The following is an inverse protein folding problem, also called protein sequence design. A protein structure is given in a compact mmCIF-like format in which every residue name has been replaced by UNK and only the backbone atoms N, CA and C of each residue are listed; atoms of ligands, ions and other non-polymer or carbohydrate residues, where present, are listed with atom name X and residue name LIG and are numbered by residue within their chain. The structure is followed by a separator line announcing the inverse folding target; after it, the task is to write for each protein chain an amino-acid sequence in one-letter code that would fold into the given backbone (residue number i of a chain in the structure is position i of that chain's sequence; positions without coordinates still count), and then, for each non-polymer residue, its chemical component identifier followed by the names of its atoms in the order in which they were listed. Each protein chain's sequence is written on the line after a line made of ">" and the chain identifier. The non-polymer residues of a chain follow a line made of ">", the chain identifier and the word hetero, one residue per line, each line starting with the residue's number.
data_IF_910275491683
#
_entry.id   IF_910275491683
#
_cell.length_a   1.000
_cell.length_b   1.000
_cell.length_c   1.000
_cell.angle_alpha   90.00
_cell.angle_beta   90.00
_cell.angle_gamma   90.00
#
_symmetry.space_group_name_H-M   'P 1'
#
loop_
_entity.id
_entity.type
_entity.pdbx_description
1 polymer ?
#
# COMPACT_ATOMS: atom_id res chain seq x y z
N UNK A 1 52.36 20.09 -19.19
CA UNK A 1 50.83 20.96 -20.04
C UNK A 1 50.74 21.26 -18.56
N UNK A 2 50.22 22.95 -18.61
CA UNK A 2 49.38 23.69 -17.09
C UNK A 2 48.08 23.71 -17.82
N UNK A 3 47.29 22.90 -16.97
CA UNK A 3 45.67 23.28 -17.10
C UNK A 3 44.97 24.45 -16.40
N UNK A 4 44.57 25.11 -17.41
CA UNK A 4 43.84 26.30 -17.25
C UNK A 4 42.14 25.93 -16.29
N UNK A 5 42.31 26.39 -15.47
CA UNK A 5 41.35 26.41 -14.36
C UNK A 5 40.24 27.49 -14.82
N UNK A 6 39.36 27.39 -15.19
CA UNK A 6 38.33 28.54 -15.61
C UNK A 6 37.12 28.55 -14.51
N UNK A 7 37.97 29.67 -13.57
CA UNK A 7 36.48 30.33 -12.45
C UNK A 7 35.56 30.96 -12.91
N UNK A 8 34.16 29.79 -13.35
CA UNK A 8 33.24 30.78 -13.75
C UNK A 8 32.78 30.66 -12.34
N UNK A 9 32.51 31.93 -11.77
CA UNK A 9 31.68 32.44 -11.11
C UNK A 9 30.28 32.90 -11.46
N UNK A 10 29.29 31.71 -10.80
CA UNK A 10 28.13 32.70 -11.10
C UNK A 10 27.05 33.67 -10.07
N UNK A 11 27.41 34.28 -10.50
CA UNK A 11 26.44 35.44 -9.19
C UNK A 11 25.05 35.19 -9.64
N UNK A 12 24.39 35.07 -8.35
CA UNK A 12 22.69 35.14 -8.07
C UNK A 12 22.52 36.75 -8.78
N UNK A 13 21.10 37.32 -9.71
CA UNK A 13 20.66 38.03 -10.00
C UNK A 13 19.87 38.12 -8.79
N UNK A 14 19.77 39.52 -8.48
CA UNK A 14 18.87 40.81 -7.39
C UNK A 14 17.24 40.00 -7.36
N UNK A 15 17.09 39.33 -8.83
CA UNK A 15 15.76 38.86 -8.78
C UNK A 15 15.30 37.45 -8.72
N UNK A 16 16.76 36.85 -7.97
CA UNK A 16 15.99 35.39 -8.22
C UNK A 16 15.85 35.31 -6.41
N UNK A 17 14.74 34.19 -6.11
CA UNK A 17 14.26 34.16 -4.89
C UNK A 17 14.93 32.59 -3.98
N UNK A 18 16.69 33.64 -4.27
CA UNK A 18 17.57 32.53 -3.21
C UNK A 18 18.13 33.31 -2.22
N UNK A 19 18.36 32.53 -0.91
CA UNK A 19 18.75 33.31 0.29
C UNK A 19 20.23 33.48 0.07
N UNK A 20 21.19 34.76 0.17
CA UNK A 20 22.84 34.43 0.34
C UNK A 20 23.13 34.03 1.72
N UNK A 21 23.53 32.76 1.23
CA UNK A 21 24.41 32.03 2.85
C UNK A 21 25.71 32.72 2.86
N UNK A 22 25.78 33.39 3.52
CA UNK A 22 27.12 34.58 3.61
C UNK A 22 26.98 34.86 5.31
N UNK A 23 27.04 33.95 6.34
CA UNK A 23 27.52 34.08 7.35
C UNK A 23 27.71 32.98 8.73
N UNK A 24 28.31 32.07 8.00
CA UNK A 24 28.69 31.02 8.58
C UNK A 24 29.89 30.50 8.42
N UNK A 25 30.79 30.95 9.80
CA UNK A 25 32.59 30.72 9.96
C UNK A 25 33.17 29.46 9.14
N UNK A 26 34.46 29.65 8.45
CA UNK A 26 34.84 28.00 8.06
C UNK A 26 34.49 26.81 9.21
N UNK A 27 33.69 25.89 8.69
CA UNK A 27 33.81 24.73 9.14
C UNK A 27 34.05 23.62 8.04
N UNK A 28 34.93 22.64 7.83
CA UNK A 28 35.23 21.58 6.96
C UNK A 28 34.24 21.23 5.76
N UNK A 29 34.54 21.59 4.57
CA UNK A 29 34.03 20.91 3.91
C UNK A 29 33.71 19.26 3.76
N UNK A 30 35.11 18.83 4.56
CA UNK A 30 35.06 17.03 4.94
C UNK A 30 34.13 16.92 6.00
N UNK A 31 33.82 16.94 6.68
CA UNK A 31 33.16 16.58 8.15
C UNK A 31 32.05 15.54 7.37
N UNK A 32 32.23 14.37 7.18
CA UNK A 32 31.11 13.53 6.61
C UNK A 32 30.20 13.34 8.01
N UNK A 33 29.44 13.99 8.76
CA UNK A 33 28.24 13.56 9.67
C UNK A 33 27.09 12.93 8.43
N UNK A 34 27.34 11.27 9.02
CA UNK A 34 25.73 10.99 8.63
C UNK A 34 24.93 11.27 9.44
N UNK A 35 24.09 12.05 9.13
CA UNK A 35 22.94 12.45 9.57
C UNK A 35 21.88 10.81 9.78
N UNK A 36 21.95 10.63 10.88
CA UNK A 36 20.93 9.40 11.44
C UNK A 36 19.58 10.27 10.67
N UNK A 37 19.12 9.51 10.02
CA UNK A 37 17.66 9.45 9.00
C UNK A 37 16.55 9.24 10.10
N UNK A 38 15.98 10.65 10.66
CA UNK A 38 14.73 10.17 11.08
C UNK A 38 13.90 9.40 10.63
N UNK A 39 13.49 8.40 10.88
CA UNK A 39 12.53 7.52 9.88
C UNK A 39 11.19 8.13 9.69
N UNK A 40 11.03 9.06 8.58
CA UNK A 40 10.15 9.57 7.72
C UNK A 40 9.76 8.73 6.63
N UNK A 41 8.22 7.81 7.08
CA UNK A 41 7.92 7.11 5.86
C UNK A 41 7.80 7.34 4.80
N UNK A 42 9.11 6.91 3.82
CA UNK A 42 9.15 7.13 2.64
C UNK A 42 8.28 5.68 2.22
N UNK A 43 7.29 6.01 1.59
CA UNK A 43 6.53 5.69 0.70
C UNK A 43 7.58 4.79 -0.61
N UNK A 44 7.72 3.91 -0.21
CA UNK A 44 8.65 2.80 -1.03
C UNK A 44 7.55 2.63 -2.17
N UNK A 45 7.72 3.10 -3.62
CA UNK A 45 7.22 3.01 -4.60
C UNK A 45 7.92 1.98 -4.73
N UNK A 46 7.24 0.64 -5.06
CA UNK A 46 8.23 -0.31 -6.14
C UNK A 46 7.32 0.13 -7.10
N UNK A 47 8.38 -0.04 -8.30
CA UNK A 47 7.57 0.23 -9.46
C UNK A 47 7.58 -1.14 -9.88
N UNK A 48 6.60 -1.42 -10.01
CA UNK A 48 5.92 -3.14 -10.89
C UNK A 48 6.42 -2.47 -12.44
N UNK A 49 7.30 -3.62 -13.31
CA UNK A 49 7.14 -3.26 -14.42
C UNK A 49 6.06 -4.01 -15.18
N UNK A 50 5.53 -3.09 -16.02
CA UNK A 50 4.10 -3.37 -17.05
C UNK A 50 4.42 -4.03 -17.56
N UNK A 51 5.02 -4.94 -18.16
CA UNK A 51 5.45 -5.91 -19.35
C UNK A 51 4.59 -7.39 -18.81
N UNK A 52 3.41 -7.13 -18.64
CA UNK A 52 3.06 -8.79 -19.53
C UNK A 52 1.08 -8.65 -19.10
N UNK A 53 0.45 -7.80 -19.71
CA UNK A 53 -0.94 -8.37 -19.75
C UNK A 53 -1.28 -9.56 -20.54
N UNK A 54 -0.82 -10.25 -20.66
CA UNK A 54 -1.66 -11.69 -21.42
C UNK A 54 -3.00 -11.79 -21.20
N UNK A 55 -3.65 -11.92 -21.81
CA UNK A 55 -5.66 -12.14 -21.70
C UNK A 55 -5.22 -13.76 -22.23
N UNK A 56 -5.30 -13.83 -20.29
CA UNK A 56 -5.46 -15.57 -20.07
C UNK A 56 -6.96 -15.77 -20.22
N UNK A 57 -7.38 -16.20 -21.03
CA UNK A 57 -8.93 -17.55 -21.04
C UNK A 57 -8.77 -18.33 -19.99
N UNK A 58 -9.39 -17.53 -18.55
CA UNK A 58 -9.24 -18.63 -17.61
C UNK A 58 -10.87 -19.29 -17.48
N UNK A 59 -11.17 -20.31 -17.06
CA UNK A 59 -12.46 -20.53 -16.49
C UNK A 59 -13.35 -19.96 -15.13
N UNK A 60 -13.86 -19.38 -15.38
CA UNK A 60 -14.49 -19.23 -14.46
C UNK A 60 -14.19 -18.70 -12.96
N UNK A 61 -14.20 -20.13 -12.63
CA UNK A 61 -13.77 -20.84 -11.75
C UNK A 61 -12.42 -20.43 -11.44
N UNK A 62 -11.23 -21.06 -12.06
CA UNK A 62 -10.05 -20.29 -12.02
C UNK A 62 -9.66 -18.96 -11.89
N UNK A 63 -9.95 -18.33 -12.21
CA UNK A 63 -10.23 -17.00 -11.92
C UNK A 63 -10.41 -16.22 -10.63
N UNK A 64 -11.94 -17.08 -9.79
CA UNK A 64 -11.91 -16.43 -8.49
C UNK A 64 -11.02 -17.23 -7.96
N UNK A 65 -10.41 -18.22 -7.88
CA UNK A 65 -9.23 -18.60 -7.04
C UNK A 65 -7.99 -17.64 -7.34
N UNK A 66 -7.28 -17.16 -8.57
CA UNK A 66 -6.27 -15.97 -8.48
C UNK A 66 -6.95 -15.21 -8.39
N UNK A 67 -8.27 -14.50 -8.55
CA UNK A 67 -8.75 -13.15 -7.31
C UNK A 67 -8.31 -13.12 -6.02
N UNK A 68 -9.09 -14.37 -5.67
CA UNK A 68 -9.03 -14.56 -4.24
C UNK A 68 -7.04 -14.55 -3.50
N UNK A 69 -6.21 -15.09 -4.04
CA UNK A 69 -5.33 -15.53 -4.03
C UNK A 69 -3.97 -13.77 -3.74
N UNK A 70 -4.86 -13.24 -4.60
CA UNK A 70 -4.40 -11.78 -4.77
C UNK A 70 -4.74 -10.79 -4.33
N UNK A 71 -5.85 -10.84 -3.49
CA UNK A 71 -6.89 -10.88 -2.47
C UNK A 71 -6.05 -10.56 -1.32
N UNK A 72 -5.70 -11.89 -1.05
CA UNK A 72 -4.65 -12.78 0.68
C UNK A 72 -3.66 -11.75 0.53
N UNK A 73 -2.77 -11.63 -0.80
CA UNK A 73 -1.06 -11.11 -0.91
C UNK A 73 -1.82 -10.22 -0.51
N UNK A 74 -2.26 -8.99 -1.05
CA UNK A 74 -3.06 -7.66 -0.72
C UNK A 74 -3.55 -7.50 0.69
N UNK A 75 -3.95 -8.69 1.60
CA UNK A 75 -4.00 -8.35 2.76
C UNK A 75 -3.02 -8.64 4.51
N UNK A 76 -2.11 -9.65 4.00
CA UNK A 76 -0.46 -10.02 4.21
C UNK A 76 0.10 -8.13 4.23
N UNK A 77 0.21 -7.44 3.18
CA UNK A 77 0.62 -5.87 3.08
C UNK A 77 -0.24 -4.90 3.88
N UNK A 78 -1.69 -5.41 4.11
CA UNK A 78 -2.77 -4.39 4.83
C UNK A 78 -2.04 -4.84 6.40
N UNK A 79 -1.88 -6.11 6.65
CA UNK A 79 -1.94 -6.34 8.04
C UNK A 79 -0.34 -5.49 8.45
N UNK A 80 0.83 -5.63 7.75
CA UNK A 80 2.09 -5.06 7.44
C UNK A 80 2.14 -3.41 7.56
N UNK A 81 0.96 -2.90 7.23
CA UNK A 81 0.74 -1.39 7.74
C UNK A 81 -0.11 -0.86 8.41
N UNK A 82 -0.94 -1.96 8.91
CA UNK A 82 -1.41 -1.34 10.17
C UNK A 82 -0.80 -2.12 11.29
N UNK A 83 0.16 -2.92 11.30
CA UNK A 83 0.92 -3.03 12.62
C UNK A 83 2.47 -1.64 13.13
N UNK A 84 2.00 -0.58 11.92
CA UNK A 84 2.47 0.79 12.07
C UNK A 84 2.28 1.73 12.80
N UNK A 85 0.50 1.23 13.33
CA UNK A 85 -0.18 2.45 13.65
C UNK A 85 -1.18 2.11 14.81
N UNK A 86 -0.76 0.59 15.31
CA UNK A 86 -1.35 -0.08 16.01
C UNK A 86 -0.44 -0.57 17.63
N UNK A 87 -0.72 0.13 18.75
CA UNK A 87 -0.03 -0.63 19.54
C UNK A 87 -0.75 -1.64 20.49
N UNK A 88 -1.61 -1.88 20.25
CA UNK A 88 -2.15 -3.29 20.99
C UNK A 88 -2.03 -4.53 20.40
N UNK A 89 -1.39 -5.38 21.46
CA UNK A 89 -0.79 -6.72 21.49
C UNK A 89 -2.16 -7.58 20.79
N UNK A 90 -3.10 -7.63 21.38
CA UNK A 90 -4.39 -8.55 21.14
C UNK A 90 -4.75 -8.30 19.92
N UNK A 91 -5.40 -6.60 19.19
CA UNK A 91 -5.37 -6.03 18.06
C UNK A 91 -4.37 -7.08 17.05
N UNK A 92 -3.13 -6.73 16.94
CA UNK A 92 -2.17 -7.03 16.35
C UNK A 92 -2.00 -8.95 15.93
N UNK A 93 -2.19 -9.64 17.20
CA UNK A 93 -2.32 -11.02 17.08
C UNK A 93 -3.39 -11.36 16.00
N UNK A 94 -4.92 -11.00 16.30
CA UNK A 94 -5.80 -11.18 15.81
C UNK A 94 -5.69 -10.81 14.55
N UNK A 95 -4.69 -10.05 13.53
CA UNK A 95 -4.39 -9.96 12.15
C UNK A 95 -3.55 -10.42 11.84
N UNK A 96 -3.57 -11.66 12.12
CA UNK A 96 -2.25 -12.83 11.92
C UNK A 96 -3.39 -14.28 11.93
N UNK A 97 -2.70 -15.22 10.94
CA UNK A 97 -2.35 -16.01 10.37
C UNK A 97 -2.42 -17.30 11.93
N UNK A 98 -3.18 -17.97 12.37
CA UNK A 98 -3.22 -18.77 13.52
C UNK A 98 -2.48 -20.07 13.21
N UNK A 99 -1.17 -19.95 13.64
CA UNK A 99 0.40 -20.80 13.38
C UNK A 99 -0.20 -22.02 14.31
N UNK A 100 -0.77 -21.98 15.58
CA UNK A 100 -1.17 -22.98 16.77
C UNK A 100 -1.58 -24.13 15.87
N UNK A 101 -2.45 -24.14 14.89
CA UNK A 101 -3.04 -25.68 14.36
C UNK A 101 -1.74 -26.00 13.33
N UNK A 102 -0.82 -27.01 13.74
CA UNK A 102 0.12 -27.82 13.03
C UNK A 102 -0.72 -28.61 11.63
N UNK A 103 -0.96 -27.54 10.77
CA UNK A 103 -1.62 -27.89 10.12
C UNK A 103 -0.97 -28.36 8.25
N UNK A 104 -0.48 -29.40 8.12
CA UNK A 104 0.24 -29.49 7.08
C UNK A 104 -1.02 -29.81 6.73
N UNK A 105 -2.34 -29.62 6.51
CA UNK A 105 -3.33 -30.39 6.00
C UNK A 105 -4.33 -28.97 5.83
N UNK A 106 -4.28 -27.77 6.01
CA UNK A 106 -5.45 -27.02 5.65
C UNK A 106 -4.60 -25.62 4.54
N UNK A 107 -4.10 -26.04 3.81
CA UNK A 107 -4.24 -24.97 3.19
C UNK A 107 -5.18 -24.22 2.55
N UNK A 108 -5.29 -23.07 3.04
CA UNK A 108 -6.56 -22.46 2.39
C UNK A 108 -6.43 -22.34 0.68
N UNK A 109 -7.28 -22.19 -0.17
CA UNK A 109 -7.25 -22.37 -1.60
C UNK A 109 -6.34 -21.13 -2.04
N UNK A 110 -7.00 -20.00 -1.43
CA UNK A 110 -6.44 -18.18 -1.22
C UNK A 110 -4.97 -18.51 -0.76
N UNK A 111 -4.33 -19.56 -0.05
CA UNK A 111 -2.91 -18.92 0.81
C UNK A 111 -2.09 -19.29 -0.07
N UNK A 112 -2.01 -20.18 -1.35
CA UNK A 112 -1.51 -20.72 -2.42
C UNK A 112 0.10 -20.15 -3.22
N UNK A 113 -0.46 -18.94 -3.48
CA UNK A 113 0.54 -17.78 -4.20
C UNK A 113 1.34 -17.43 -2.99
N UNK A 114 0.67 -16.79 -1.90
CA UNK A 114 1.37 -16.12 -0.76
C UNK A 114 2.43 -17.62 -0.69
N UNK A 115 2.03 -18.73 -0.02
CA UNK A 115 2.97 -19.57 0.44
C UNK A 115 4.00 -20.07 -0.46
N UNK A 116 3.54 -20.22 -2.22
CA UNK A 116 5.45 -20.25 -3.12
C UNK A 116 5.79 -19.19 -2.97
N UNK A 117 5.30 -18.01 -2.88
CA UNK A 117 6.29 -16.92 -2.92
C UNK A 117 7.07 -16.53 -1.69
N UNK A 118 6.92 -16.45 -0.79
CA UNK A 118 7.11 -16.49 0.29
C UNK A 118 8.84 -17.23 0.87
N UNK A 119 9.54 -16.10 1.25
CA UNK A 119 10.90 -16.25 1.78
C UNK A 119 11.40 -15.96 2.80
N UNK A 120 10.22 -16.00 3.44
CA UNK A 120 10.25 -15.55 5.15
C UNK A 120 9.64 -14.22 5.58
N UNK A 121 9.61 -13.08 4.12
CA UNK A 121 9.19 -11.99 4.27
C UNK A 121 8.22 -11.59 4.33
N UNK A 122 6.92 -12.50 3.93
CA UNK A 122 5.67 -12.15 3.81
C UNK A 122 4.63 -12.43 4.57
N UNK A 123 3.98 -11.30 5.48
CA UNK A 123 3.24 -11.59 6.50
C UNK A 123 2.01 -12.51 5.87
N UNK A 124 1.11 -13.56 6.54
CA UNK A 124 0.11 -14.10 6.29
C UNK A 124 -0.96 -13.53 6.99
N UNK A 125 -2.05 -13.26 6.67
CA UNK A 125 -2.91 -12.48 7.57
C UNK A 125 -3.92 -13.61 7.89
N UNK A 126 -4.45 -13.40 9.66
CA UNK A 126 -5.68 -14.25 9.50
C UNK A 126 -7.36 -14.29 8.27
N UNK A 127 -7.73 -15.26 8.49
CA UNK A 127 -8.91 -15.45 7.64
C UNK A 127 -10.17 -14.71 8.34
N UNK A 128 -9.95 -13.80 8.81
CA UNK A 128 -11.31 -12.63 9.36
C UNK A 128 -10.67 -11.59 8.48
N UNK A 129 -9.49 -11.02 7.92
CA UNK A 129 -9.14 -10.28 7.52
C UNK A 129 -9.58 -10.19 5.97
N UNK A 130 -9.22 -11.90 5.53
CA UNK A 130 -9.68 -11.67 3.87
C UNK A 130 -10.70 -11.59 3.98
N UNK A 131 -11.75 -12.07 4.87
CA UNK A 131 -13.24 -12.01 5.05
C UNK A 131 -13.71 -10.33 4.44
N UNK A 132 -13.18 -9.61 5.67
CA UNK A 132 -13.28 -8.01 5.51
C UNK A 132 -13.29 -7.82 4.22
N UNK A 133 -11.76 -8.35 3.44
CA UNK A 133 -11.77 -7.77 2.64
C UNK A 133 -11.94 -7.50 1.02
N UNK A 134 -12.44 -9.42 1.17
CA UNK A 134 -13.47 -9.66 -0.34
C UNK A 134 -15.04 -8.89 -0.11
N UNK A 135 -15.16 -8.94 1.17
CA UNK A 135 -16.48 -7.87 1.68
C UNK A 135 -16.53 -6.57 1.00
N UNK A 136 -15.54 -6.19 1.23
CA UNK A 136 -15.05 -4.59 0.90
C UNK A 136 -15.10 -4.55 -0.90
N UNK A 137 -14.35 -5.86 -1.05
CA UNK A 137 -13.85 -5.40 -2.88
C UNK A 137 -15.32 -5.69 -3.75
N UNK A 138 -15.94 -6.83 -2.86
CA UNK A 138 -17.55 -7.07 -3.85
C UNK A 138 -18.35 -5.51 -3.58
N UNK A 139 -18.62 -4.76 -2.01
CA UNK A 139 -18.94 -3.59 -2.04
C UNK A 139 -18.49 -2.51 -3.20
N UNK A 140 -17.63 -2.31 -2.99
CA UNK A 140 -17.02 -1.35 -3.73
C UNK A 140 -17.15 -1.44 -5.42
N UNK A 141 -16.70 -2.26 -5.90
CA UNK A 141 -17.12 -2.92 -7.31
C UNK A 141 -18.95 -2.65 -7.38
N UNK A 142 -19.94 -3.44 -6.57
CA UNK A 142 -21.21 -2.94 -6.68
C UNK A 142 -21.52 -1.49 -6.90
N UNK A 143 -21.00 -0.77 -5.30
CA UNK A 143 -21.82 0.45 -5.85
C UNK A 143 -21.02 1.35 -7.12
N UNK A 144 -20.02 0.99 -7.58
CA UNK A 144 -18.93 1.62 -8.48
C UNK A 144 -19.43 1.19 -10.18
N UNK A 145 -20.15 0.13 -9.90
CA UNK A 145 -20.50 -0.64 -11.39
C UNK A 145 -18.93 -0.95 -11.90
N UNK A 146 -18.06 -1.87 -11.26
CA UNK A 146 -17.15 -1.67 -11.88
C UNK A 146 -15.80 -0.85 -11.93
N UNK A 147 -15.94 0.01 -10.76
CA UNK A 147 -14.95 1.30 -10.95
C UNK A 147 -15.31 2.34 -12.48
N UNK A 148 -16.37 2.01 -12.86
CA UNK A 148 -16.96 3.25 -13.92
C UNK A 148 -17.34 4.50 -13.36
N UNK A 149 -18.22 4.28 -12.13
CA UNK A 149 -18.52 5.62 -11.80
C UNK A 149 -18.17 5.88 -10.02
N UNK A 150 -17.82 6.74 -10.12
CA UNK A 150 -17.04 7.49 -8.59
C UNK A 150 -18.32 8.25 -8.28
N UNK A 151 -18.97 7.98 -6.55
CA UNK A 151 -19.57 8.97 -6.08
C UNK A 151 -19.25 9.57 -5.38
N UNK A 152 -20.02 10.54 -4.62
CA UNK A 152 -18.89 11.58 -3.78
C UNK A 152 -19.15 10.40 -2.57
N UNK A 153 -18.32 10.63 -1.21
CA UNK A 153 -18.60 10.14 0.02
C UNK A 153 -18.62 7.98 -0.22
N UNK A 154 -18.06 7.69 -1.41
CA UNK A 154 -18.15 6.22 -1.49
C UNK A 154 -17.47 5.83 -0.17
N UNK A 155 -16.00 5.97 0.12
CA UNK A 155 -15.05 5.24 1.40
C UNK A 155 -16.39 5.16 2.54
N UNK A 156 -16.61 6.54 3.04
CA UNK A 156 -17.58 6.32 3.84
C UNK A 156 -18.71 5.18 3.84
N UNK A 157 -19.50 5.46 2.94
CA UNK A 157 -20.44 4.25 2.78
C UNK A 157 -20.32 3.28 3.02
N UNK A 158 -18.86 2.37 2.23
CA UNK A 158 -18.19 1.10 2.51
C UNK A 158 -18.51 0.90 3.64
N UNK A 159 -17.29 1.85 4.28
CA UNK A 159 -16.76 1.52 5.41
C UNK A 159 -17.88 1.20 6.81
N UNK A 160 -18.95 1.95 6.17
CA UNK A 160 -20.64 1.37 7.11
C UNK A 160 -21.13 0.31 6.74
N UNK A 161 -21.42 0.22 6.10
CA UNK A 161 -22.01 -1.14 5.27
C UNK A 161 -20.80 -2.59 5.83
N UNK A 162 -19.40 -1.93 5.76
CA UNK A 162 -18.77 -3.26 6.45
C UNK A 162 -18.69 -3.50 7.82
N UNK A 163 -18.85 -2.29 8.67
CA UNK A 163 -18.67 -2.15 10.03
C UNK A 163 -20.03 -2.78 10.25
N UNK A 164 -20.82 -2.50 9.57
CA UNK A 164 -22.75 -3.19 10.35
C UNK A 164 -22.71 -5.15 9.53
N UNK A 165 -21.72 -5.33 8.64
CA UNK A 165 -21.65 -6.77 8.10
C UNK A 165 -21.34 -7.44 9.31
N UNK A 166 -19.95 -6.69 9.95
CA UNK A 166 -18.96 -7.06 10.78
C UNK A 166 -19.61 -7.14 12.46
N UNK A 167 -20.51 -6.43 12.43
CA UNK A 167 -21.32 -6.89 13.40
C UNK A 167 -22.20 -7.83 13.60
N UNK A 168 -23.02 -8.21 12.13
CA UNK A 168 -23.54 -9.05 12.29
C UNK A 168 -22.90 -10.62 11.96
N UNK A 169 -21.86 -10.57 11.62
CA UNK A 169 -20.71 -11.42 11.21
C UNK A 169 -19.64 -11.86 12.54
N UNK A 170 -19.65 -13.15 12.51
CA UNK A 170 -18.52 -13.91 13.47
C UNK A 170 -16.94 -13.52 13.23
N UNK A 171 -16.64 -12.42 13.04
CA UNK A 171 -15.44 -11.90 12.76
C UNK A 171 -14.47 -11.13 13.67
N UNK A 172 -13.76 -11.40 14.23
CA UNK A 172 -13.10 -11.20 15.41
C UNK A 172 -13.50 -11.74 16.64
N UNK A 173 -14.02 -12.63 16.58
CA UNK A 173 -15.06 -13.34 17.64
C UNK A 173 -14.31 -13.36 19.02
N UNK A 174 -12.89 -13.50 19.47
CA UNK A 174 -12.03 -13.63 20.51
C UNK A 174 -10.94 -12.36 20.70
N UNK A 175 -11.45 -11.23 20.18
CA UNK A 175 -10.54 -9.93 20.26
C UNK A 175 -11.48 -9.50 21.49
N UNK A 176 -10.67 -9.93 22.74
CA UNK A 176 -11.43 -8.83 23.96
C UNK A 176 -10.10 -7.55 24.34
N UNK A 177 -10.13 -6.49 24.18
CA UNK A 177 -8.89 -5.96 24.89
C UNK A 177 -9.20 -5.28 26.33
N UNK A 178 -8.20 -4.97 27.09
CA UNK A 178 -8.34 -4.28 27.92
C UNK A 178 -9.16 -3.07 28.03
N UNK A 179 -8.65 -2.43 26.73
CA UNK A 179 -9.31 -0.78 26.82
C UNK A 179 -10.69 -0.74 26.39
N UNK A 180 -11.44 -1.69 26.11
CA UNK A 180 -12.50 -1.82 25.19
C UNK A 180 -14.04 -1.10 25.81
N UNK A 181 -14.05 0.22 25.42
CA UNK A 181 -15.05 0.83 25.98
C UNK A 181 -15.85 1.21 24.86
N UNK A 182 -17.42 1.72 25.17
CA UNK A 182 -17.92 1.97 23.90
C UNK A 182 -17.85 2.66 23.38
N UNK A 183 -16.65 3.41 23.77
CA UNK A 183 -16.41 4.91 22.65
C UNK A 183 -14.97 4.00 21.88
N UNK A 184 -14.64 3.37 22.22
CA UNK A 184 -13.36 2.74 21.48
C UNK A 184 -13.56 1.45 21.24
N UNK A 185 -14.07 1.02 20.60
CA UNK A 185 -14.47 -0.38 19.95
C UNK A 185 -13.41 -0.54 19.18
N UNK A 186 -12.11 -1.30 19.35
CA UNK A 186 -10.96 -2.25 18.91
C UNK A 186 -11.46 -2.93 17.52
N UNK A 187 -12.29 -3.05 17.91
CA UNK A 187 -12.78 -4.58 16.59
C UNK A 187 -13.10 -3.29 15.75
N UNK A 188 -13.98 -2.52 15.72
CA UNK A 188 -14.57 -1.36 14.98
C UNK A 188 -13.37 -0.49 14.03
N UNK A 189 -12.30 -0.26 15.03
CA UNK A 189 -11.59 0.84 14.83
C UNK A 189 -10.96 -0.09 13.89
N UNK A 190 -10.01 -1.56 13.87
CA UNK A 190 -9.54 -2.70 13.16
C UNK A 190 -10.37 -2.52 11.85
N UNK A 191 -11.58 -2.20 11.68
CA UNK A 191 -12.34 -2.92 10.35
C UNK A 191 -12.26 -1.27 9.76
N UNK A 192 -12.26 -0.33 10.31
CA UNK A 192 -11.99 1.02 9.65
C UNK A 192 -10.82 0.83 8.78
N UNK A 193 -9.65 0.88 9.67
CA UNK A 193 -8.10 0.90 8.95
C UNK A 193 -8.07 -0.24 7.86
N UNK A 194 -8.44 -0.95 8.23
CA UNK A 194 -8.40 -2.12 7.10
C UNK A 194 -9.29 -1.74 5.96
N UNK A 195 -10.70 -1.08 5.75
CA UNK A 195 -10.77 -1.09 4.94
C UNK A 195 -10.39 0.42 4.24
N UNK A 196 -9.79 1.52 4.89
CA UNK A 196 -9.19 2.38 4.50
C UNK A 196 -7.78 2.40 3.59
N UNK A 197 -7.59 1.34 4.04
CA UNK A 197 -5.99 1.14 3.59
C UNK A 197 -6.70 0.19 2.09
N UNK A 198 -7.22 -0.73 2.25
CA UNK A 198 -7.55 -1.29 0.98
C UNK A 198 -8.44 -0.52 -0.37
N UNK A 199 -9.30 0.21 0.47
CA UNK A 199 -9.56 1.20 -0.60
C UNK A 199 -8.53 2.26 -1.23
N UNK A 200 -7.69 2.32 -0.66
CA UNK A 200 -6.53 3.42 -0.90
C UNK A 200 -5.97 2.46 -1.93
N UNK A 201 -5.70 1.29 -1.62
CA UNK A 201 -5.06 0.62 -2.90
C UNK A 201 -5.46 0.48 -3.92
N UNK A 202 -6.69 -0.12 -3.56
CA UNK A 202 -7.57 -0.36 -4.98
C UNK A 202 -8.13 0.85 -5.88
N UNK A 203 -8.73 1.95 -5.30
CA UNK A 203 -8.67 3.32 -6.14
C UNK A 203 -6.89 3.80 -6.75
N UNK A 204 -6.02 3.36 -6.43
CA UNK A 204 -4.28 4.15 -6.36
C UNK A 204 -4.27 3.74 -7.95
N UNK A 205 -4.39 1.83 -7.87
CA UNK A 205 -4.71 1.05 -9.00
C UNK A 205 -5.49 1.49 -10.19
N UNK A 206 -7.11 1.53 -9.71
CA UNK A 206 -7.74 1.82 -10.80
C UNK A 206 -7.18 3.32 -11.21
N UNK A 207 -6.84 3.97 -10.78
CA UNK A 207 -6.51 5.66 -11.42
C UNK A 207 -5.44 5.48 -12.16
N UNK A 208 -4.02 4.98 -11.61
CA UNK A 208 -2.94 4.38 -12.61
C UNK A 208 -3.18 3.56 -14.03
N UNK A 209 -4.80 2.79 -14.24
CA UNK A 209 -4.66 2.04 -14.98
C UNK A 209 -5.56 3.49 -16.08
N UNK A 210 -5.99 3.45 -15.86
CA UNK A 210 -6.99 4.96 -16.45
C UNK A 210 -6.29 6.27 -17.04
N UNK A 211 -4.79 6.83 -16.47
CA UNK A 211 -3.73 7.27 -16.48
C UNK A 211 -2.73 6.49 -17.58
N UNK A 212 -2.23 5.26 -17.87
CA UNK A 212 -1.83 4.48 -18.19
C UNK A 212 -2.87 4.55 -19.53
N UNK A 213 -4.01 4.59 -19.90
CA UNK A 213 -4.60 4.52 -21.21
C UNK A 213 -4.63 5.80 -21.76
N UNK A 214 -4.63 6.77 -21.01
CA UNK A 214 -4.81 7.89 -21.45
C UNK A 214 -3.53 8.76 -21.75
N UNK A 215 -2.32 8.42 -21.40
CA UNK A 215 -0.81 9.12 -21.68
C UNK A 215 -0.30 8.34 -22.88
N UNK A 216 -0.08 8.69 -23.71
CA UNK A 216 0.86 8.09 -24.79
C UNK A 216 2.25 7.76 -24.17
N UNK A 217 2.01 6.31 -24.61
CA UNK A 217 3.16 5.41 -24.04
C UNK A 217 4.84 6.64 -24.96
N UNK A 218 4.71 6.84 -26.32
CA UNK A 218 5.52 7.18 -26.93
C UNK A 218 5.75 8.87 -26.25
N UNK A 219 4.79 9.31 -25.29
CA UNK A 219 5.05 11.05 -24.99
C UNK A 219 5.88 10.59 -23.50
N UNK A 220 5.94 9.52 -22.61
CA UNK A 220 6.52 9.26 -21.69
C UNK A 220 8.03 8.92 -22.33
N UNK A 221 8.38 7.78 -22.90
CA UNK A 221 9.21 7.58 -23.52
C UNK A 221 10.25 8.41 -24.30
N UNK A 222 9.58 9.78 -24.69
CA UNK A 222 10.03 10.94 -25.39
C UNK A 222 10.94 11.43 -23.90
N UNK A 223 10.79 11.66 -22.84
CA UNK A 223 11.47 12.38 -21.72
C UNK A 223 12.28 10.98 -21.74
N UNK A 224 12.28 10.15 -21.09
CA UNK A 224 13.36 9.39 -20.99
C UNK A 224 14.33 9.04 -22.08
N UNK A 225 14.45 9.42 -22.90
CA UNK A 225 15.19 9.14 -23.99
C UNK A 225 16.18 10.53 -24.07
N UNK A 226 15.30 11.56 -23.60
CA UNK A 226 16.03 12.59 -24.03
C UNK A 226 17.04 13.30 -22.23
N UNK A 227 16.44 12.46 -21.53
CA UNK A 227 17.27 12.69 -20.33
C UNK A 227 18.26 11.21 -19.70
N UNK A 228 18.28 10.22 -20.80
CA UNK A 228 19.19 9.31 -21.25
C UNK A 228 20.54 9.69 -21.78
N UNK A 229 20.28 10.63 -22.73
CA UNK A 229 21.34 11.23 -23.47
C UNK A 229 22.21 12.32 -23.15
N UNK A 230 21.79 13.09 -21.97
CA UNK A 230 22.40 13.89 -21.55
C UNK A 230 23.46 14.13 -20.11
#
# INVERSE_FOLDING_TARGET
>A
MKKLLLKNAVSASYSANCILMDSTSTESVFEIRWAKKKVDSSECEENFDDDNLTELDLDDGCFDVLKDNVLYYICGFIVKKIFKKIDCTTCAESLLEDQTLHSYCHRNSFSVFVDLKNRGGLVKSSVDVMKIVTFVEFTLIELTNNLTVLKSCLSSKIIINTKNHVFNSNIFKNLSCEDDSFLENHKLNLVTLICKLYLKIRLHYAAKLKTAITVSKRHMLSKLILFHNQ
#
